data_IF_786269617108
#
_entry.id   IF_786269617108
#
_cell.length_a   1.000
_cell.length_b   1.000
_cell.length_c   1.000
_cell.angle_alpha   90.00
_cell.angle_beta   90.00
_cell.angle_gamma   90.00
#
_symmetry.space_group_name_H-M   'P 1'
#
loop_
_entity.id
_entity.type
_entity.pdbx_description
1 polymer ?
#
# COMPACT_ATOMS: atom_id res chain seq x y z
N UNK A 1 19.87 -10.36 -15.69
CA UNK A 1 20.73 -10.67 -14.19
C UNK A 1 21.19 -9.54 -13.20
N UNK A 2 21.17 -7.72 -13.69
CA UNK A 2 21.21 -7.13 -12.51
C UNK A 2 19.68 -6.60 -12.26
N UNK A 3 18.29 -6.61 -13.57
CA UNK A 3 17.43 -6.51 -13.32
C UNK A 3 16.94 -7.67 -12.01
N UNK A 4 17.03 -8.86 -12.32
CA UNK A 4 16.67 -9.73 -11.32
C UNK A 4 16.49 -9.45 -9.72
N UNK A 5 17.75 -8.96 -9.42
CA UNK A 5 18.42 -8.14 -8.06
C UNK A 5 17.41 -7.21 -7.97
N UNK A 6 17.41 -6.34 -8.82
CA UNK A 6 16.43 -5.10 -8.20
C UNK A 6 14.91 -5.93 -8.09
N UNK A 7 14.27 -6.25 -8.72
CA UNK A 7 13.02 -7.17 -8.79
C UNK A 7 12.97 -7.61 -7.58
N UNK A 8 13.72 -8.82 -7.11
CA UNK A 8 13.86 -9.00 -5.71
C UNK A 8 13.45 -8.07 -4.77
N UNK A 9 14.40 -6.78 -5.01
CA UNK A 9 14.67 -5.91 -3.45
C UNK A 9 12.97 -4.80 -3.68
N UNK A 10 12.78 -4.60 -5.11
CA UNK A 10 11.18 -4.22 -5.05
C UNK A 10 10.33 -4.45 -4.44
N UNK A 11 10.39 -6.11 -4.52
CA UNK A 11 9.04 -6.98 -4.04
C UNK A 11 9.14 -7.03 -2.42
N UNK A 12 10.81 -7.13 -1.94
CA UNK A 12 11.00 -7.23 -0.82
C UNK A 12 10.23 -6.44 0.31
N UNK A 13 11.01 -5.09 -0.29
CA UNK A 13 10.21 -3.25 0.14
C UNK A 13 8.59 -3.40 -0.09
N UNK A 14 8.15 -3.67 -1.14
CA UNK A 14 6.63 -3.40 -1.41
C UNK A 14 5.93 -4.39 -0.22
N UNK A 15 6.84 -5.85 0.01
CA UNK A 15 5.99 -6.15 1.05
C UNK A 15 6.43 -6.14 2.95
N UNK A 16 7.35 -5.70 2.99
CA UNK A 16 7.45 -4.77 4.28
C UNK A 16 6.93 -3.95 4.18
N UNK A 17 6.67 -3.11 3.47
CA UNK A 17 5.43 -1.81 3.30
C UNK A 17 4.15 -2.72 2.89
N UNK A 18 3.22 -3.27 2.99
CA UNK A 18 2.16 -4.45 2.61
C UNK A 18 2.16 -4.94 4.28
N UNK A 19 3.15 -5.39 5.15
CA UNK A 19 3.11 -6.21 6.21
C UNK A 19 2.51 -4.82 6.88
N UNK A 20 3.77 -3.57 7.21
CA UNK A 20 3.45 -2.60 7.79
C UNK A 20 2.12 -1.86 7.89
N UNK A 21 1.65 -2.03 6.75
CA UNK A 21 0.18 -0.97 6.27
C UNK A 21 -0.63 -2.11 6.75
N UNK A 22 -0.90 -3.45 6.73
CA UNK A 22 -1.73 -4.35 7.82
C UNK A 22 -1.71 -3.73 9.23
N UNK A 23 -0.78 -3.67 9.66
CA UNK A 23 -0.51 -3.07 11.48
C UNK A 23 -1.28 -1.93 10.95
N UNK A 24 -0.79 -1.20 10.60
CA UNK A 24 -1.77 0.48 10.67
C UNK A 24 -3.25 0.12 10.60
N UNK A 25 -3.18 0.08 9.40
CA UNK A 25 -4.71 0.10 8.60
C UNK A 25 -5.71 0.03 9.88
N UNK A 26 -6.95 0.75 9.65
CA UNK A 26 -8.10 0.32 10.66
C UNK A 26 -8.97 -1.08 11.39
N UNK A 27 -8.69 -1.23 12.22
CA UNK A 27 -9.77 -2.57 12.19
C UNK A 27 -11.24 -2.44 12.44
N UNK A 28 -12.29 -3.23 11.61
CA UNK A 28 -13.67 -3.04 12.00
C UNK A 28 -13.76 -4.80 11.69
N UNK A 29 -14.16 -5.11 10.74
CA UNK A 29 -14.34 -6.75 10.13
C UNK A 29 -13.13 -7.35 9.77
N UNK A 30 -12.47 -6.58 9.28
CA UNK A 30 -10.46 -7.03 8.67
C UNK A 30 -10.42 -7.23 7.59
N UNK A 31 -11.45 -6.96 6.37
CA UNK A 31 -11.11 -6.72 5.23
C UNK A 31 -10.46 -5.88 4.49
N UNK A 32 -10.50 -4.45 4.73
CA UNK A 32 -9.61 -3.76 4.56
C UNK A 32 -7.77 -4.03 5.03
N UNK A 33 -7.87 -4.71 6.11
CA UNK A 33 -6.48 -5.14 5.99
C UNK A 33 -5.83 -6.42 5.08
N UNK A 34 -6.97 -7.49 5.27
CA UNK A 34 -6.79 -8.49 4.22
C UNK A 34 -6.63 -8.11 2.80
N UNK A 35 -7.04 -7.01 2.27
CA UNK A 35 -6.98 -6.89 1.08
C UNK A 35 -5.91 -5.59 0.63
N UNK A 36 -4.91 -5.78 1.40
CA UNK A 36 -3.96 -4.63 1.17
C UNK A 36 -2.92 -5.36 0.65
N UNK A 37 -2.65 -5.07 -1.01
CA UNK A 37 -1.82 -5.97 -1.46
C UNK A 37 -0.75 -5.54 -2.06
N UNK A 38 0.29 -6.23 -3.26
CA UNK A 38 1.75 -5.47 -3.78
C UNK A 38 1.15 -5.67 -5.75
N UNK A 39 0.75 -4.92 -5.96
CA UNK A 39 0.55 -4.94 -7.41
C UNK A 39 2.30 -5.00 -8.32
N UNK A 40 2.30 -5.58 -8.98
CA UNK A 40 3.21 -5.77 -10.40
C UNK A 40 2.54 -4.88 -11.64
N UNK A 41 3.12 -3.56 -11.62
CA UNK A 41 2.77 -2.21 -12.06
C UNK A 41 3.52 -2.46 -13.28
N UNK A 42 4.34 -3.22 -13.49
CA UNK A 42 5.49 -2.99 -14.51
C UNK A 42 6.71 -3.74 -13.80
N UNK A 43 7.09 -4.25 -13.28
CA UNK A 43 8.46 -4.79 -12.56
C UNK A 43 9.33 -4.87 -13.14
N UNK A 44 9.02 -5.17 -14.74
CA UNK A 44 10.45 -4.81 -15.84
C UNK A 44 10.84 -3.45 -15.94
N UNK A 45 9.64 -2.26 -16.00
CA UNK A 45 10.15 -1.10 -15.86
C UNK A 45 10.33 -0.58 -14.33
N UNK A 46 10.89 -1.61 -13.26
CA UNK A 46 10.61 -1.26 -11.85
C UNK A 46 9.82 -0.68 -11.01
N UNK A 47 9.03 -0.97 -11.42
CA UNK A 47 7.17 -0.38 -11.15
C UNK A 47 6.59 -1.43 -10.05
N UNK A 48 6.94 -0.61 -8.97
CA UNK A 48 5.43 -1.75 -7.82
C UNK A 48 5.01 -0.99 -7.09
N UNK A 49 3.61 -1.55 -6.54
CA UNK A 49 2.83 -0.27 -5.79
C UNK A 49 2.00 -1.38 -4.80
N UNK A 50 1.81 -0.82 -4.00
CA UNK A 50 0.95 -0.97 -2.64
C UNK A 50 -0.60 -0.55 -2.59
N UNK A 51 -1.48 -1.40 -2.35
CA UNK A 51 -3.12 -0.89 -2.87
C UNK A 51 -3.87 -1.64 -1.96
N UNK A 52 -4.98 -1.38 -1.94
CA UNK A 52 -6.95 -2.53 -1.91
C UNK A 52 -6.95 -2.39 -3.22
N UNK A 53 -7.70 -3.65 -3.65
CA UNK A 53 -8.35 -3.96 -4.33
C UNK A 53 -10.00 -3.50 -5.16
N UNK A 54 -10.44 -3.44 -6.23
CA UNK A 54 -12.09 -3.16 -5.34
C UNK A 54 -12.68 -3.98 -5.28
N UNK A 55 -12.02 -5.05 -3.99
CA UNK A 55 -13.01 -5.74 -3.20
C UNK A 55 -13.16 -4.69 -2.22
N UNK A 56 -12.49 -3.54 -1.92
CA UNK A 56 -12.67 -2.84 -0.51
C UNK A 56 -12.77 -1.46 -1.25
N UNK A 57 -14.03 -0.94 -2.01
CA UNK A 57 -13.64 0.08 -2.85
C UNK A 57 -14.25 1.54 -1.77
N UNK A 58 -14.49 0.96 -0.35
CA UNK A 58 -14.13 1.96 0.60
C UNK A 58 -12.86 2.50 1.11
N UNK A 59 -11.83 1.62 0.71
CA UNK A 59 -10.47 1.66 1.11
C UNK A 59 -9.90 3.28 0.87
N UNK A 60 -10.28 3.88 -0.32
CA UNK A 60 -10.07 4.83 -0.96
C UNK A 60 -10.50 6.57 0.23
N UNK A 61 -11.67 6.05 0.66
CA UNK A 61 -12.13 7.32 1.98
C UNK A 61 -11.56 7.02 3.16
N UNK A 62 -11.05 5.66 3.47
CA UNK A 62 -10.39 5.28 4.85
C UNK A 62 -9.29 6.16 4.56
N UNK A 63 -8.89 5.97 3.37
CA UNK A 63 -7.16 6.74 3.19
C UNK A 63 -6.73 8.43 3.01
N UNK A 64 -7.89 8.48 2.37
CA UNK A 64 -7.83 9.93 2.00
C UNK A 64 -9.20 10.77 3.24
N UNK A 65 -9.61 10.29 3.25
CA UNK A 65 -11.14 10.95 4.32
C UNK A 65 -12.07 11.46 3.35
N UNK A 66 -13.21 11.79 3.84
CA UNK A 66 -14.29 12.35 2.49
C UNK A 66 -14.57 14.31 3.11
N UNK A 67 -14.76 14.91 1.93
CA UNK A 67 -15.19 16.42 2.66
C UNK A 67 -16.15 16.23 3.33
N UNK A 68 -16.78 17.16 4.18
CA UNK A 68 -18.09 17.95 4.31
C UNK A 68 -19.03 17.68 3.24
N UNK A 69 -20.18 17.03 3.53
CA UNK A 69 -21.03 17.25 2.84
C UNK A 69 -22.67 16.75 2.95
N UNK A 70 -23.59 16.57 2.06
CA UNK A 70 -25.09 16.56 2.59
C UNK A 70 -25.54 15.34 2.57
N UNK A 71 -25.95 14.52 3.03
CA UNK A 71 -26.52 13.35 2.74
C UNK A 71 -28.14 13.70 2.57
N UNK A 72 -28.73 13.40 1.18
CA UNK A 72 -30.34 12.98 0.91
C UNK A 72 -30.91 12.14 0.76
N UNK A 73 -32.19 12.19 1.03
CA UNK A 73 -32.58 10.17 0.70
C UNK A 73 -32.97 10.65 -1.12
N UNK A 74 -32.42 9.41 -1.60
CA UNK A 74 -32.95 9.39 -2.64
C UNK A 74 -34.30 9.19 -3.34
N UNK A 75 -34.81 7.96 -2.70
CA UNK A 75 -36.03 7.65 -3.06
C UNK A 75 -37.19 7.70 -1.97
N UNK A 76 -37.20 8.15 -0.84
CA UNK A 76 -37.32 7.76 0.45
C UNK A 76 -37.68 9.44 1.01
N UNK A 77 -38.92 9.29 1.47
CA UNK A 77 -39.21 10.84 2.28
C UNK A 77 -38.38 10.92 3.32
N UNK A 78 -37.50 10.66 4.09
CA UNK A 78 -36.59 10.92 5.14
C UNK A 78 -35.57 9.81 5.89
N UNK A 79 -34.04 10.31 5.78
CA UNK A 79 -33.08 9.65 6.70
C UNK A 79 -33.36 8.59 7.80
N UNK A 80 -32.84 7.81 8.21
CA UNK A 80 -33.36 6.49 9.27
C UNK A 80 -32.41 6.33 9.42
N UNK A 81 -32.10 5.77 10.41
CA UNK A 81 -31.16 4.15 10.86
C UNK A 81 -32.39 3.75 11.97
N UNK A 82 -31.80 2.15 12.24
CA UNK A 82 -32.18 1.75 13.26
C UNK A 82 -32.65 2.03 14.43
N UNK A 83 -31.74 2.90 14.92
CA UNK A 83 -32.15 3.77 16.04
C UNK A 83 -32.86 5.18 16.51
N UNK A 84 -32.88 5.89 14.94
CA UNK A 84 -33.33 7.04 15.24
C UNK A 84 -34.10 7.38 13.02
N UNK A 85 -34.84 8.73 13.37
CA UNK A 85 -35.18 9.45 12.39
C UNK A 85 -34.21 10.97 12.22
N UNK A 86 -33.63 10.97 11.11
CA UNK A 86 -32.63 12.01 10.98
C UNK A 86 -33.09 12.82 10.02
N UNK A 87 -34.38 12.86 9.90
CA UNK A 87 -35.64 13.57 8.77
C UNK A 87 -34.75 14.14 7.34
N UNK A 88 -34.86 14.98 6.28
CA UNK A 88 -34.69 15.21 5.22
C UNK A 88 -33.68 15.21 4.31
N UNK A 89 -32.25 16.06 5.68
CA UNK A 89 -31.21 16.06 5.14
C UNK A 89 -29.84 15.65 6.21
N UNK A 90 -29.16 15.64 6.31
CA UNK A 90 -27.77 15.75 6.86
C UNK A 90 -26.82 16.35 7.12
N UNK A 91 -26.25 17.11 7.53
CA UNK A 91 -25.60 17.92 7.30
C UNK A 91 -23.78 16.79 7.98
N UNK A 92 -23.59 15.97 7.22
CA UNK A 92 -22.46 15.45 7.57
C UNK A 92 -20.93 15.92 7.32
N UNK A 93 -20.17 16.05 8.46
CA UNK A 93 -18.86 16.83 8.25
C UNK A 93 -18.01 16.49 7.44
N UNK A 94 -18.14 15.24 7.22
CA UNK A 94 -17.03 14.36 6.10
C UNK A 94 -16.54 13.52 7.27
N UNK A 95 -14.99 12.94 7.10
CA UNK A 95 -14.87 11.61 7.72
C UNK A 95 -13.13 12.08 7.46
N UNK A 96 -12.32 12.21 8.63
CA UNK A 96 -11.13 12.21 8.91
C UNK A 96 -10.16 11.42 8.10
N UNK A 97 -9.46 11.56 7.90
CA UNK A 97 -7.87 10.91 6.53
C UNK A 97 -7.40 9.94 7.30
N UNK A 98 -7.22 8.84 7.00
CA UNK A 98 -6.43 7.78 8.24
C UNK A 98 -5.30 7.29 6.85
N UNK A 99 -3.97 7.51 6.68
CA UNK A 99 -3.36 7.63 5.26
C UNK A 99 -2.55 6.03 5.44
N UNK A 100 -3.02 5.41 5.41
CA UNK A 100 -2.57 3.97 6.45
C UNK A 100 -1.26 3.57 5.67
N UNK A 101 -1.42 3.66 4.20
CA UNK A 101 0.04 3.00 2.79
C UNK A 101 0.86 3.92 3.25
N UNK A 102 0.72 5.47 3.29
CA UNK A 102 1.48 6.76 2.93
C UNK A 102 2.31 6.42 4.58
N UNK A 103 1.64 6.55 5.50
CA UNK A 103 2.65 5.63 6.99
C UNK A 103 3.34 4.73 6.84
N UNK A 104 2.48 3.53 6.38
CA UNK A 104 2.95 2.55 6.67
C UNK A 104 4.49 2.56 5.20
N UNK A 105 4.13 3.38 4.30
CA UNK A 105 5.72 3.29 3.75
C UNK A 105 7.22 4.27 4.08
N UNK A 106 6.18 5.21 4.80
CA UNK A 106 7.21 6.08 5.73
C UNK A 106 7.90 5.78 6.75
N UNK A 107 7.18 4.71 7.30
CA UNK A 107 7.85 3.91 8.52
C UNK A 107 8.54 2.93 8.07
N UNK A 108 8.49 2.49 6.95
CA UNK A 108 9.02 1.30 6.77
C UNK A 108 10.01 1.50 5.92
N UNK A 109 10.35 2.91 5.51
CA UNK A 109 11.64 3.48 4.64
C UNK A 109 12.56 4.25 5.84
N UNK A 110 12.02 4.36 6.67
CA UNK A 110 13.05 4.87 7.58
C UNK A 110 12.96 3.86 9.10
N UNK A 111 12.90 2.65 8.57
CA UNK A 111 12.92 1.83 9.91
C UNK A 111 14.55 0.77 9.36
N UNK A 112 15.16 0.20 10.08
CA UNK A 112 15.94 -0.73 10.06
C UNK A 112 15.83 -1.80 8.71
N UNK A 113 14.54 -2.19 8.66
CA UNK A 113 14.18 -3.64 7.95
C UNK A 113 14.78 -2.73 6.25
N UNK A 114 14.21 -1.54 6.00
CA UNK A 114 14.45 -1.27 4.75
C UNK A 114 16.60 -1.04 4.55
N UNK A 115 16.90 -0.65 5.60
CA UNK A 115 18.75 -0.46 5.33
C UNK A 115 19.17 -1.72 5.41
N UNK A 116 18.20 -3.30 5.92
CA UNK A 116 19.02 -3.95 5.87
C UNK A 116 18.72 -5.02 4.14
N UNK A 117 17.69 -3.82 3.74
CA UNK A 117 17.09 -4.76 2.42
C UNK A 117 17.67 -3.77 0.90
N UNK A 118 18.22 -2.72 1.35
CA UNK A 118 19.44 -1.97 0.70
C UNK A 118 20.94 -2.45 0.84
N UNK A 119 21.36 -3.08 2.27
CA UNK A 119 22.72 -4.08 1.81
C UNK A 119 22.49 -5.43 1.47
N UNK A 120 21.42 -5.98 1.26
CA UNK A 120 20.96 -7.32 1.03
C UNK A 120 21.34 -7.59 -0.86
N UNK A 121 20.86 -5.94 -1.40
CA UNK A 121 20.77 -5.76 -2.69
C UNK A 121 22.28 -5.15 -3.02
N UNK A 122 22.77 -4.57 -2.08
CA UNK A 122 24.24 -4.15 -2.75
C UNK A 122 25.19 -5.39 -2.25
N UNK A 123 25.02 -6.93 -1.63
CA UNK A 123 25.92 -7.27 -1.47
C UNK A 123 25.59 -8.55 -3.00
N UNK A 124 24.27 -8.48 -3.02
CA UNK A 124 23.60 -9.30 -4.59
C UNK A 124 24.56 -8.82 -5.73
N UNK A 125 24.13 -7.25 -5.99
CA UNK A 125 24.78 -6.76 -6.82
C UNK A 125 26.48 -7.01 -6.90
N UNK A 126 27.03 -7.34 -5.86
CA UNK A 126 28.57 -7.02 -5.52
C UNK A 126 28.67 -8.62 -6.29
N UNK A 127 28.41 -9.78 -5.74
CA UNK A 127 28.17 -10.95 -6.32
C UNK A 127 28.15 -10.93 -7.51
N UNK A 128 27.07 -10.52 -8.21
CA UNK A 128 27.00 -10.97 -9.15
C UNK A 128 27.78 -10.26 -10.76
N UNK A 129 28.32 -8.82 -10.00
CA UNK A 129 29.20 -8.07 -10.99
C UNK A 129 30.72 -8.86 -10.87
N UNK A 130 31.04 -9.27 -9.25
CA UNK A 130 32.30 -10.35 -9.77
C UNK A 130 32.27 -11.60 -10.31
N UNK A 131 31.07 -11.99 -10.28
CA UNK A 131 31.29 -13.43 -11.16
C UNK A 131 31.10 -13.10 -12.65
N UNK A 132 30.21 -11.86 -13.33
CA UNK A 132 30.14 -11.58 -14.45
C UNK A 132 31.92 -10.93 -14.78
N UNK A 133 32.63 -10.19 -13.89
CA UNK A 133 33.97 -10.19 -14.19
C UNK A 133 35.09 -11.25 -14.44
N UNK A 134 34.36 -12.51 -13.27
CA UNK A 134 35.23 -13.53 -13.63
C UNK A 134 35.36 -14.23 -14.97
N UNK A 135 34.27 -14.32 -15.68
CA UNK A 135 33.69 -14.94 -16.66
C UNK A 135 34.13 -14.29 -18.03
N UNK A 136 33.92 -12.91 -18.08
CA UNK A 136 34.45 -12.23 -19.25
C UNK A 136 35.91 -12.41 -18.75
N UNK A 137 37.09 -12.50 -17.88
CA UNK A 137 38.20 -12.49 -17.53
C UNK A 137 38.99 -14.12 -17.86
N UNK A 138 37.81 -15.12 -18.44
CA UNK A 138 38.66 -16.51 -18.38
C UNK A 138 38.20 -16.63 -19.80
N UNK A 139 37.16 -16.06 -20.61
CA UNK A 139 36.53 -15.91 -21.91
C UNK A 139 37.17 -15.52 -22.89
N UNK A 140 38.43 -15.32 -22.85
CA UNK A 140 40.03 -14.57 -23.69
C UNK A 140 41.14 -15.04 -22.99
#
# INVERSE_FOLDING_TARGET
MIKDALKAFLFRVASGVRTRAKEIAPYKTGNLKKDIQVFDDGMDEFKISVGNTTITPYAKFVHFGTRPHLITPKNKRVLASRAAIYGKLVRHPGTGANPYLSRAFYSYVGGGEFEQAKNDLAQKLADKLAKDIKITLKGD
#
